data_IF_854325868751
#
_entry.id   IF_854325868751
#
_cell.length_a   1.000
_cell.length_b   1.000
_cell.length_c   1.000
_cell.angle_alpha   90.00
_cell.angle_beta   90.00
_cell.angle_gamma   90.00
#
_symmetry.space_group_name_H-M   'P 1'
#
loop_
_entity.id
_entity.type
_entity.pdbx_description
1 polymer ?
#
# COMPACT_ATOMS: atom_id res chain seq x y z
N UNK A 1 -17.30 -0.51 -0.90
CA UNK A 1 -18.18 1.08 -0.98
C UNK A 1 -16.37 1.86 -0.77
N UNK A 2 -15.21 1.80 -0.11
CA UNK A 2 -14.23 2.37 0.26
C UNK A 2 -13.04 2.62 -1.11
N UNK A 3 -12.97 1.16 -1.48
CA UNK A 3 -12.29 1.31 -2.77
C UNK A 3 -12.91 2.00 -4.28
N UNK A 4 -14.29 1.53 -4.54
CA UNK A 4 -15.26 2.87 -5.00
C UNK A 4 -14.71 3.82 -5.01
N UNK A 5 -14.75 4.65 -3.77
CA UNK A 5 -14.70 5.90 -3.58
C UNK A 5 -12.90 6.48 -3.69
N UNK A 6 -12.47 5.86 -3.49
CA UNK A 6 -10.99 6.36 -3.77
C UNK A 6 -10.61 5.67 -5.52
N UNK A 7 -11.12 4.95 -5.72
CA UNK A 7 -10.92 5.33 -7.21
C UNK A 7 -11.41 6.14 -8.03
N UNK A 8 -12.29 6.94 -7.45
CA UNK A 8 -13.48 7.52 -8.63
C UNK A 8 -13.55 9.24 -7.95
N UNK A 9 -12.84 9.17 -6.54
CA UNK A 9 -12.52 10.76 -6.24
C UNK A 9 -11.62 11.80 -7.51
N UNK A 10 -12.36 12.64 -6.92
CA UNK A 10 -11.89 14.14 -7.97
C UNK A 10 -10.62 14.51 -7.53
N UNK A 11 -9.34 15.20 -8.39
CA UNK A 11 -8.10 15.84 -7.86
C UNK A 11 -8.72 16.80 -6.49
N UNK A 12 -9.32 17.69 -6.13
CA UNK A 12 -10.11 18.31 -5.15
C UNK A 12 -10.23 17.39 -3.89
N UNK A 13 -10.62 16.74 -3.98
CA UNK A 13 -11.13 15.38 -3.01
C UNK A 13 -9.47 14.72 -2.59
N UNK A 14 -9.00 14.40 -3.34
CA UNK A 14 -7.35 13.74 -3.54
C UNK A 14 -6.59 14.70 -2.88
N UNK A 15 -6.61 16.01 -3.05
CA UNK A 15 -5.56 16.85 -2.22
C UNK A 15 -6.56 17.75 -1.01
N UNK A 16 -7.36 17.08 -0.32
CA UNK A 16 -8.13 18.23 0.60
C UNK A 16 -7.71 17.31 1.78
N UNK A 17 -6.99 18.22 2.64
CA UNK A 17 -6.30 18.28 4.10
C UNK A 17 -6.69 17.71 5.23
N UNK A 18 -8.49 17.59 5.48
CA UNK A 18 -9.38 17.36 5.97
C UNK A 18 -9.52 15.27 5.71
N UNK A 19 -9.14 15.37 4.39
CA UNK A 19 -9.39 13.92 3.56
C UNK A 19 -8.15 13.05 3.91
N UNK A 20 -7.55 13.29 3.31
CA UNK A 20 -5.83 12.88 3.70
C UNK A 20 -5.50 12.69 5.37
N UNK A 21 -5.96 13.37 6.31
CA UNK A 21 -6.29 13.21 7.44
C UNK A 21 -6.57 11.68 8.27
N UNK A 22 -7.96 11.75 7.49
CA UNK A 22 -8.81 10.41 7.78
C UNK A 22 -8.17 9.38 6.74
N UNK A 23 -7.26 9.55 5.96
CA UNK A 23 -6.46 8.05 5.13
C UNK A 23 -5.74 7.92 6.26
N UNK A 24 -4.85 8.60 6.12
CA UNK A 24 -3.73 8.40 7.26
C UNK A 24 -4.26 7.79 8.74
N UNK A 25 -4.82 8.31 9.19
CA UNK A 25 -5.05 7.99 10.44
C UNK A 25 -6.16 6.86 11.02
N UNK A 26 -7.02 6.87 9.86
CA UNK A 26 -8.24 5.95 9.97
C UNK A 26 -7.90 4.60 8.93
N UNK A 27 -7.77 4.65 7.79
CA UNK A 27 -7.77 4.10 6.68
C UNK A 27 -6.61 3.12 7.03
N UNK A 28 -5.17 3.65 6.71
CA UNK A 28 -4.17 3.19 6.97
C UNK A 28 -4.16 2.17 7.95
N UNK A 29 -4.27 2.49 9.22
CA UNK A 29 -4.58 1.42 10.52
C UNK A 29 -5.39 0.19 10.22
N UNK A 30 -6.68 0.75 9.65
CA UNK A 30 -7.74 0.01 9.68
C UNK A 30 -6.77 -1.34 8.16
N UNK A 31 -5.99 -0.90 7.64
CA UNK A 31 -5.36 -1.86 6.55
C UNK A 31 -4.67 -2.64 7.13
N UNK A 32 -3.44 -2.43 8.03
CA UNK A 32 -2.04 -2.57 8.57
C UNK A 32 -3.07 -4.17 9.00
N UNK A 33 -4.03 -3.68 10.61
CA UNK A 33 -4.88 -5.09 11.12
C UNK A 33 -5.60 -6.16 9.78
N UNK A 34 -6.26 -5.38 8.64
CA UNK A 34 -6.89 -6.42 8.03
C UNK A 34 -5.78 -7.41 6.92
N UNK A 35 -4.71 -7.09 6.78
CA UNK A 35 -3.88 -7.13 5.92
C UNK A 35 -3.37 -8.54 6.29
N UNK A 36 -3.04 -9.00 7.75
CA UNK A 36 -2.99 -10.57 8.43
C UNK A 36 -4.37 -11.19 8.68
N UNK A 37 -5.41 -10.97 7.73
CA UNK A 37 -6.68 -11.80 8.30
C UNK A 37 -6.91 -12.73 7.33
N UNK A 38 -7.06 -14.03 7.76
CA UNK A 38 -6.96 -15.20 7.42
C UNK A 38 -8.15 -15.57 6.00
N UNK A 39 -9.13 -14.42 5.85
CA UNK A 39 -10.20 -14.46 4.92
C UNK A 39 -9.63 -14.01 3.61
N UNK A 40 -9.79 -14.66 2.77
CA UNK A 40 -8.64 -14.41 1.40
C UNK A 40 -9.70 -13.22 0.73
N UNK A 41 -10.80 -12.89 0.90
CA UNK A 41 -11.56 -12.31 0.11
C UNK A 41 -11.34 -10.64 0.85
N UNK A 42 -11.52 -10.72 2.21
CA UNK A 42 -10.52 -9.39 3.12
C UNK A 42 -9.25 -8.94 2.42
N UNK A 43 -8.46 -9.91 2.66
CA UNK A 43 -7.44 -10.00 2.77
C UNK A 43 -6.72 -9.24 1.06
N UNK A 44 -7.48 -9.46 -0.28
CA UNK A 44 -7.38 -9.21 -1.62
C UNK A 44 -7.93 -7.45 -1.82
N UNK A 45 -9.17 -6.94 -0.87
CA UNK A 45 -9.37 -5.95 -0.99
C UNK A 45 -9.08 -5.05 -0.21
N UNK A 46 -7.73 -5.17 0.88
CA UNK A 46 -7.07 -4.84 1.67
C UNK A 46 -5.91 -4.21 0.73
N UNK A 47 -5.19 -5.18 -0.37
CA UNK A 47 -4.45 -5.05 -1.38
C UNK A 47 -4.65 -4.15 -2.29
N UNK A 48 -6.48 -4.62 -2.84
CA UNK A 48 -6.33 -3.73 -3.66
C UNK A 48 -6.57 -1.89 -3.52
N UNK A 49 -6.76 -1.42 -2.21
CA UNK A 49 -6.99 -0.52 -1.78
C UNK A 49 -5.39 -0.26 -1.53
N UNK A 50 -4.67 -0.48 -0.53
CA UNK A 50 -3.12 -0.37 -0.81
C UNK A 50 -2.60 0.00 -2.97
N UNK A 51 -2.96 -0.75 -3.38
CA UNK A 51 -2.35 -0.01 -4.49
C UNK A 51 -2.79 1.40 -5.32
N UNK A 52 -4.26 1.56 -4.48
CA UNK A 52 -5.24 2.52 -5.01
C UNK A 52 -4.20 4.09 -3.92
N UNK A 53 -4.09 4.20 -3.37
CA UNK A 53 -3.12 4.64 -1.88
C UNK A 53 -2.01 5.36 -2.46
N UNK A 54 -1.07 4.11 -2.88
CA UNK A 54 0.12 3.87 -3.77
C UNK A 54 -0.14 4.79 -4.92
N UNK A 55 -0.66 4.59 -6.19
CA UNK A 55 -0.93 4.72 -7.38
C UNK A 55 -1.63 6.36 -7.35
N UNK A 56 -2.77 6.70 -6.68
CA UNK A 56 -3.23 7.87 -6.61
C UNK A 56 -2.89 9.06 -4.99
N UNK A 57 -2.21 8.61 -4.12
CA UNK A 57 -1.99 9.31 -3.01
C UNK A 57 -0.79 9.09 -2.70
N UNK A 58 -0.09 8.86 -2.86
CA UNK A 58 2.00 8.81 -2.75
C UNK A 58 2.41 10.29 -2.35
N UNK A 59 2.23 10.80 -3.44
CA UNK A 59 2.63 12.21 -2.34
C UNK A 59 1.98 12.68 -0.79
N UNK A 60 0.99 12.23 -0.63
CA UNK A 60 0.63 12.60 0.59
C UNK A 60 0.59 11.60 2.22
N UNK A 61 0.80 10.05 1.68
CA UNK A 61 1.32 9.35 2.18
C UNK A 61 2.53 8.40 2.50
N UNK A 62 3.45 9.09 2.14
CA UNK A 62 5.34 7.89 2.36
C UNK A 62 5.34 7.93 3.12
N UNK A 63 5.22 8.26 3.95
CA UNK A 63 5.24 7.72 5.55
C UNK A 63 4.62 6.42 5.79
N UNK A 64 3.35 6.77 5.65
CA UNK A 64 2.27 4.99 5.52
C UNK A 64 2.29 3.84 4.50
N UNK A 65 2.78 4.04 3.19
CA UNK A 65 3.35 3.67 2.60
C UNK A 65 4.67 2.99 2.82
N UNK A 66 5.70 3.30 3.43
CA UNK A 66 6.81 3.08 3.86
C UNK A 66 6.18 1.66 4.93
N UNK A 67 5.54 1.89 5.90
CA UNK A 67 5.09 1.30 7.15
C UNK A 67 4.48 -0.18 6.37
N UNK A 68 3.88 0.36 5.37
CA UNK A 68 3.03 -0.91 4.68
C UNK A 68 4.15 -1.53 3.74
N UNK A 69 5.01 -1.29 3.47
CA UNK A 69 6.17 -2.07 2.35
C UNK A 69 6.77 -3.14 3.27
N UNK A 70 7.57 -2.46 4.51
CA UNK A 70 8.18 -2.81 5.53
C UNK A 70 7.31 -4.33 6.14
N UNK A 71 6.26 -3.43 7.07
CA UNK A 71 5.84 -4.63 8.29
C UNK A 71 4.61 -5.25 7.76
N UNK A 72 4.41 -4.70 5.83
CA UNK A 72 3.30 -6.03 5.93
C UNK A 72 3.71 -6.89 4.20
N UNK A 73 3.80 -6.34 3.41
CA UNK A 73 4.89 -6.78 2.48
C UNK A 73 6.00 -7.47 1.93
N UNK A 74 7.22 -6.75 2.89
CA UNK A 74 8.33 -7.52 2.66
C UNK A 74 8.12 -9.21 3.77
N UNK A 75 7.63 -8.31 5.10
CA UNK A 75 7.13 -9.43 6.01
C UNK A 75 6.15 -10.78 5.55
N UNK A 76 5.54 -10.37 4.70
CA UNK A 76 4.53 -11.34 4.04
C UNK A 76 5.51 -12.29 3.07
N UNK A 77 6.28 -11.69 2.58
CA UNK A 77 7.78 -12.54 1.83
C UNK A 77 8.72 -13.34 2.30
N UNK A 78 8.73 -12.57 3.50
CA UNK A 78 10.38 -13.19 4.33
C UNK A 78 9.54 -14.13 5.05
N UNK A 79 8.16 -14.22 6.07
CA UNK A 79 7.93 -15.38 6.94
C UNK A 79 7.89 -16.58 6.29
N UNK A 80 8.14 -17.96 6.91
CA UNK A 80 8.06 -19.11 6.92
C UNK A 80 6.17 -18.88 6.99
N UNK A 81 5.39 -18.62 7.89
CA UNK A 81 4.02 -18.88 8.21
C UNK A 81 3.16 -18.43 7.02
N UNK A 82 3.92 -17.52 5.95
CA UNK A 82 3.05 -17.06 4.92
C UNK A 82 2.55 -18.19 3.72
N UNK A 83 1.17 -18.19 3.34
CA UNK A 83 0.59 -19.35 2.53
C UNK A 83 1.61 -18.66 0.76
N UNK A 84 1.53 -19.72 -0.06
CA UNK A 84 2.31 -19.01 -1.12
C UNK A 84 1.55 -18.30 -1.97
N UNK A 85 -0.27 -18.46 -1.71
CA UNK A 85 -1.32 -16.99 -2.25
C UNK A 85 -0.96 -16.19 -1.91
N UNK A 86 -0.53 -15.87 -0.56
CA UNK A 86 -0.44 -14.39 0.10
C UNK A 86 0.83 -13.32 -0.85
N UNK A 87 2.41 -14.33 -0.77
CA UNK A 87 3.49 -14.20 -1.40
C UNK A 87 3.37 -14.14 -2.96
N UNK A 88 2.42 -14.81 -3.51
CA UNK A 88 2.16 -14.98 -4.92
C UNK A 88 1.55 -13.41 -5.34
N UNK A 89 0.17 -13.22 -4.12
CA UNK A 89 -0.24 -12.12 -4.43
C UNK A 89 0.54 -10.35 -4.08
N UNK A 90 1.41 -10.59 -3.03
CA UNK A 90 2.18 -9.20 -2.99
C UNK A 90 3.37 -8.95 -4.06
N UNK A 91 3.55 -10.35 -5.04
CA UNK A 91 4.72 -9.81 -5.87
C UNK A 91 3.82 -9.72 -7.48
N UNK A 92 2.56 -9.97 -7.48
CA UNK A 92 1.27 -9.09 -8.34
C UNK A 92 1.11 -7.70 -7.80
N UNK A 93 1.10 -7.60 -6.79
CA UNK A 93 1.48 -5.95 -6.59
C UNK A 93 2.64 -5.13 -7.10
N UNK A 94 3.72 -5.61 -6.43
CA UNK A 94 4.87 -4.77 -6.98
C UNK A 94 4.79 -4.97 -8.36
N UNK A 95 4.83 -5.65 -8.97
CA UNK A 95 4.47 -6.37 -10.35
C UNK A 95 3.79 -5.30 -11.46
N UNK A 96 2.32 -5.07 -10.45
CA UNK A 96 1.71 -4.05 -10.84
C UNK A 96 2.58 -2.66 -10.91
N UNK A 97 2.78 -2.71 -9.80
CA UNK A 97 3.58 -0.73 -9.68
C UNK A 97 4.77 -0.19 -10.61
N UNK A 98 5.30 -1.41 -10.38
CA UNK A 98 6.87 -1.42 -11.34
C UNK A 98 6.51 -0.99 -12.66
N UNK A 99 4.86 -1.18 -13.51
CA UNK A 99 4.35 -0.71 -14.85
C UNK A 99 4.77 0.69 -14.79
N UNK A 100 4.80 1.37 -13.71
CA UNK A 100 4.54 2.84 -13.94
C UNK A 100 5.93 3.37 -13.61
N UNK A 101 6.75 3.73 -14.28
CA UNK A 101 8.73 4.19 -14.07
C UNK A 101 8.62 5.23 -12.94
N UNK A 102 7.75 5.98 -12.89
CA UNK A 102 7.79 6.61 -11.86
C UNK A 102 7.05 6.30 -10.50
N UNK A 103 6.68 5.33 -10.55
CA UNK A 103 6.43 4.67 -8.64
C UNK A 103 7.17 3.52 -8.53
N UNK A 104 7.83 2.98 -9.82
CA UNK A 104 8.84 2.17 -9.45
C UNK A 104 10.32 3.06 -9.18
N UNK A 105 10.64 3.95 -9.34
CA UNK A 105 11.77 4.83 -9.02
C UNK A 105 11.71 5.42 -7.82
N UNK A 106 10.26 5.86 -7.63
CA UNK A 106 10.16 6.51 -5.92
C UNK A 106 9.88 5.17 -4.69
N UNK A 107 9.53 3.97 -5.45
CA UNK A 107 9.51 3.04 -4.19
C UNK A 107 10.95 2.05 -3.90
N UNK A 108 11.97 2.70 -4.97
CA UNK A 108 13.11 2.38 -4.94
C UNK A 108 13.96 3.60 -4.12
N UNK A 109 14.03 4.55 -4.52
CA UNK A 109 14.43 5.92 -3.75
C UNK A 109 13.98 5.76 -2.14
N UNK A 110 12.95 5.69 -2.21
CA UNK A 110 12.06 5.84 -0.54
C UNK A 110 12.09 4.92 -0.03
N UNK A 111 12.13 3.31 -0.33
CA UNK A 111 12.06 2.05 0.69
C UNK A 111 13.04 1.34 0.48
N UNK A 112 13.75 1.24 -0.58
CA UNK A 112 14.63 0.11 -0.74
C UNK A 112 15.76 0.59 -0.93
N UNK A 113 16.78 1.64 -1.66
CA UNK A 113 17.98 2.43 -2.00
C UNK A 113 17.96 3.34 -0.61
N UNK A 114 18.08 2.48 0.68
CA UNK A 114 18.49 3.45 1.77
C UNK A 114 19.67 4.39 1.83
N UNK A 115 19.66 5.82 1.40
CA UNK A 115 21.04 6.68 1.21
C UNK A 115 21.87 6.90 3.05
N UNK A 116 20.97 6.16 4.10
CA UNK A 116 21.09 7.11 5.18
C UNK A 116 21.18 5.87 6.45
N UNK A 117 21.43 4.44 5.46
CA UNK A 117 21.49 3.49 6.50
C UNK A 117 23.33 3.95 6.80
N UNK A 118 23.77 4.19 7.84
CA UNK A 118 24.89 3.95 8.62
C UNK A 118 24.68 4.42 10.32
#
# INVERSE_FOLDING_TARGET
LVLSMLQNCGPVFRSSDPFITVLKKLLCNSLIKNSVCSIPKIFGLSFNIFVVLITSFKEHLRTEIGVFIEQIFLRILETGNSTYHHKFRVLQVFSQLCTDASTALELFLNFDCDVDEK
#
